data_IF_002644863353
#
_entry.id   IF_002644863353
#
_cell.length_a   1.000
_cell.length_b   1.000
_cell.length_c   1.000
_cell.angle_alpha   90.00
_cell.angle_beta   90.00
_cell.angle_gamma   90.00
#
_symmetry.space_group_name_H-M   'P 1'
#
loop_
_entity.id
_entity.type
_entity.pdbx_description
1 polymer ?
#
# COMPACT_ATOMS: atom_id res chain seq x y z
N UNK A 1 -14.71 11.72 -11.02
CA UNK A 1 -15.35 10.34 -10.68
C UNK A 1 -14.99 9.21 -11.46
N UNK A 2 -15.36 9.14 -12.42
CA UNK A 2 -15.30 7.97 -13.45
C UNK A 2 -13.49 7.80 -13.59
N UNK A 3 -12.91 8.66 -13.74
CA UNK A 3 -11.27 8.67 -13.95
C UNK A 3 -10.74 8.19 -12.74
N UNK A 4 -10.86 8.43 -11.23
CA UNK A 4 -10.88 7.76 -9.95
C UNK A 4 -10.83 6.17 -10.38
N UNK A 5 -11.73 5.81 -10.55
CA UNK A 5 -12.67 4.72 -10.31
C UNK A 5 -12.11 3.28 -11.66
N UNK A 6 -11.36 4.25 -12.48
CA UNK A 6 -10.77 3.38 -13.63
C UNK A 6 -9.37 3.12 -13.38
N UNK A 7 -8.69 4.18 -13.00
CA UNK A 7 -7.46 4.07 -12.70
C UNK A 7 -7.09 3.33 -11.09
N UNK A 8 -8.33 3.47 -10.23
CA UNK A 8 -8.18 2.00 -8.69
C UNK A 8 -8.06 0.76 -9.48
N UNK A 9 -9.52 0.65 -10.75
CA UNK A 9 -9.55 -0.46 -10.97
C UNK A 9 -7.93 -0.79 -12.23
N UNK A 10 -7.54 -0.29 -13.02
CA UNK A 10 -6.35 -0.48 -13.00
C UNK A 10 -4.86 -1.28 -12.15
N UNK A 11 -5.03 -0.38 -11.40
CA UNK A 11 -3.84 -0.51 -10.01
C UNK A 11 -4.36 -1.48 -9.36
N UNK A 12 -5.86 -1.73 -8.79
CA UNK A 12 -6.20 -3.77 -8.36
C UNK A 12 -5.66 -4.35 -9.33
N UNK A 13 -5.36 -4.49 -10.68
CA UNK A 13 -5.37 -5.11 -11.59
C UNK A 13 -4.05 -5.54 -11.54
N UNK A 14 -3.46 -4.03 -11.54
CA UNK A 14 -1.61 -4.42 -11.93
C UNK A 14 -1.17 -5.05 -10.09
N UNK A 15 -1.59 -4.67 -8.87
CA UNK A 15 -1.78 -4.78 -7.34
C UNK A 15 -1.81 -6.44 -6.99
N UNK A 16 -2.75 -7.09 -8.09
CA UNK A 16 -3.26 -8.62 -7.53
C UNK A 16 -2.28 -9.27 -8.16
N UNK A 17 -1.45 -8.76 -9.11
CA UNK A 17 -0.65 -9.78 -10.02
C UNK A 17 1.06 -9.64 -8.81
N UNK A 18 1.23 -8.30 -8.35
CA UNK A 18 2.93 -8.26 -7.35
C UNK A 18 2.60 -8.88 -6.53
N UNK A 19 1.26 -9.22 -5.24
CA UNK A 19 1.36 -9.74 -4.30
C UNK A 19 1.27 -8.54 -2.92
N UNK A 20 1.36 -6.98 -3.34
CA UNK A 20 2.31 -6.21 -2.24
C UNK A 20 0.94 -5.24 -1.80
N UNK A 21 -0.44 -5.73 -2.09
CA UNK A 21 -1.67 -5.17 -1.47
C UNK A 21 -2.05 -3.73 -1.86
N UNK A 22 -1.11 -3.26 -3.55
CA UNK A 22 -1.81 -1.79 -3.86
C UNK A 22 -1.42 -0.72 -3.42
N UNK A 23 -1.77 -0.55 -2.00
CA UNK A 23 -1.08 1.13 -1.60
C UNK A 23 -0.05 1.68 -2.42
N UNK A 24 0.48 0.94 -2.65
CA UNK A 24 2.05 1.52 -3.46
C UNK A 24 1.69 2.45 -4.26
N UNK A 25 0.96 2.09 -5.26
CA UNK A 25 -0.27 2.45 -6.52
C UNK A 25 -0.99 3.53 -6.26
N UNK A 26 -2.09 3.74 -5.06
CA UNK A 26 -2.76 4.40 -4.22
C UNK A 26 -2.34 5.53 -4.63
N UNK A 27 -1.48 5.81 -3.78
CA UNK A 27 -0.76 6.97 -3.21
C UNK A 27 -0.48 8.31 -4.14
N UNK A 28 0.34 7.27 -5.02
CA UNK A 28 1.02 8.36 -6.43
C UNK A 28 0.03 8.96 -7.11
N UNK A 29 -0.61 7.84 -7.41
CA UNK A 29 -1.67 8.14 -7.99
C UNK A 29 -3.07 8.93 -7.90
N UNK A 30 -3.38 9.20 -6.94
CA UNK A 30 -4.22 10.59 -6.03
C UNK A 30 -3.22 11.72 -5.74
N UNK A 31 -1.91 11.44 -5.65
CA UNK A 31 -1.41 12.62 -5.55
C UNK A 31 -1.52 13.47 -7.20
N UNK A 32 -1.08 12.36 -7.93
CA UNK A 32 -0.66 12.83 -9.68
C UNK A 32 -2.44 13.18 -10.38
N UNK A 33 -3.44 13.10 -9.63
CA UNK A 33 -5.32 13.75 -9.84
C UNK A 33 -4.94 15.05 -9.05
N UNK A 34 -4.01 15.60 -8.47
CA UNK A 34 -3.82 16.82 -7.96
C UNK A 34 -4.17 16.69 -6.33
N UNK A 35 -5.21 15.50 -5.92
CA UNK A 35 -5.59 15.32 -4.28
C UNK A 35 -4.06 15.55 -3.20
N UNK A 36 -4.72 16.53 -2.32
CA UNK A 36 -3.79 16.90 -1.30
C UNK A 36 -2.81 15.18 -0.79
N UNK A 37 -1.61 15.94 -0.24
CA UNK A 37 -1.01 14.45 0.55
C UNK A 37 -2.47 13.77 1.32
N UNK A 38 -2.47 14.16 2.31
CA UNK A 38 -3.13 13.99 3.66
C UNK A 38 -4.20 13.15 3.11
N UNK A 39 -5.15 13.55 2.27
CA UNK A 39 -6.26 13.15 1.67
C UNK A 39 -5.78 12.04 0.71
N UNK A 40 -5.24 11.68 0.19
CA UNK A 40 -4.45 10.69 -0.69
C UNK A 40 -4.13 9.56 0.42
N UNK A 41 -3.48 9.67 1.37
CA UNK A 41 -2.76 8.35 2.23
C UNK A 41 -4.52 8.42 2.56
N UNK A 42 -4.65 8.94 3.35
CA UNK A 42 -6.28 8.71 4.07
C UNK A 42 -7.38 7.71 2.97
N UNK A 43 -7.45 8.18 1.96
CA UNK A 43 -7.89 7.42 0.88
C UNK A 43 -7.43 5.94 0.68
N UNK A 44 -5.90 6.08 0.21
CA UNK A 44 -5.33 4.71 0.24
C UNK A 44 -5.28 3.81 1.32
N UNK A 45 -5.91 3.97 2.93
CA UNK A 45 -5.70 3.10 3.82
C UNK A 45 -7.26 2.31 3.52
N UNK A 46 -8.35 2.98 3.50
CA UNK A 46 -9.57 2.28 3.14
C UNK A 46 -9.41 1.71 1.90
N UNK A 47 -8.40 1.61 0.71
CA UNK A 47 -8.38 0.82 -0.52
C UNK A 47 -7.59 -0.73 0.47
N UNK A 48 -6.77 -0.16 1.09
CA UNK A 48 -5.92 -1.41 1.60
C UNK A 48 -6.71 -2.29 2.50
N UNK A 49 -7.23 -1.62 3.38
CA UNK A 49 -8.50 -2.09 4.08
C UNK A 49 -9.21 -3.29 3.76
N UNK A 50 -10.15 -3.18 2.33
CA UNK A 50 -11.06 -3.74 2.01
C UNK A 50 -9.70 -4.63 0.93
N UNK A 51 -8.98 -4.43 0.38
CA UNK A 51 -7.86 -5.54 -0.25
C UNK A 51 -7.13 -6.18 0.53
N UNK A 52 -6.79 -5.48 1.47
CA UNK A 52 -6.11 -7.14 2.71
C UNK A 52 -7.39 -7.92 3.35
N UNK A 53 -8.90 -7.66 3.61
CA UNK A 53 -9.91 -8.00 4.07
C UNK A 53 -10.13 -9.06 2.96
N UNK A 54 -10.11 -8.80 1.90
CA UNK A 54 -10.58 -9.71 0.37
C UNK A 54 -9.81 -10.83 0.57
N UNK A 55 -8.24 -10.78 0.19
CA UNK A 55 -6.76 -11.42 0.48
C UNK A 55 -6.99 -12.34 1.65
N UNK A 56 -7.39 -12.10 3.05
CA UNK A 56 -7.76 -12.80 3.95
C UNK A 56 -9.02 -14.01 3.97
N UNK A 57 -10.09 -13.14 3.13
CA UNK A 57 -11.01 -14.17 3.16
C UNK A 57 -10.90 -15.37 1.85
N UNK A 58 -9.60 -14.13 0.71
CA UNK A 58 -9.59 -15.65 -0.23
C UNK A 58 -8.49 -17.11 0.25
N UNK A 59 -7.48 -16.32 1.42
CA UNK A 59 -6.32 -17.46 2.00
C UNK A 59 -6.84 -18.55 3.01
N UNK A 60 -7.98 -17.52 3.80
CA UNK A 60 -8.61 -17.98 4.88
C UNK A 60 -9.28 -19.79 3.66
N UNK A 61 -10.06 -19.26 2.61
CA UNK A 61 -11.29 -20.84 1.50
C UNK A 61 -9.65 -21.77 1.45
N UNK A 62 -8.30 -20.99 1.41
CA UNK A 62 -7.43 -22.16 0.28
C UNK A 62 -6.87 -22.98 1.82
N UNK A 63 -6.71 -22.64 2.82
CA UNK A 63 -6.69 -23.39 4.27
C UNK A 63 -5.24 -22.49 4.30
N UNK A 64 -4.72 -22.14 3.82
CA UNK A 64 -3.54 -21.78 4.05
C UNK A 64 -2.94 -20.21 5.08
N UNK A 65 -3.82 -20.47 5.82
CA UNK A 65 -3.63 -19.69 7.23
C UNK A 65 -3.25 -19.81 8.21
N UNK A 66 -2.03 -19.45 8.83
CA UNK A 66 -1.19 -19.75 10.11
C UNK A 66 -1.89 -18.94 10.95
N UNK A 67 -2.58 -19.20 11.32
CA UNK A 67 -3.31 -18.04 12.36
C UNK A 67 -2.33 -17.18 13.75
N UNK A 68 -1.87 -18.13 14.09
CA UNK A 68 -0.93 -17.66 15.25
C UNK A 68 0.25 -16.82 14.76
N UNK A 69 0.25 -16.63 13.48
CA UNK A 69 1.65 -15.53 12.68
C UNK A 69 0.54 -14.51 11.91
N UNK A 70 0.02 -15.00 11.41
CA UNK A 70 -0.82 -13.98 11.34
C UNK A 70 -1.67 -12.54 12.50
N UNK A 71 -1.51 -13.11 13.28
CA UNK A 71 -2.69 -12.71 14.45
C UNK A 71 -1.19 -11.76 15.43
N UNK A 72 0.41 -12.60 15.77
CA UNK A 72 1.30 -11.53 15.73
C UNK A 72 1.60 -10.59 15.07
N UNK A 73 1.32 -10.65 13.19
CA UNK A 73 1.54 -9.17 12.57
C UNK A 73 0.48 -8.43 12.52
N UNK A 74 -1.13 -8.99 12.75
CA UNK A 74 -1.76 -8.27 12.99
C UNK A 74 -1.70 -7.05 14.54
N UNK A 75 -1.12 -7.66 15.41
CA UNK A 75 -1.11 -6.90 16.58
C UNK A 75 0.71 -5.89 16.29
N UNK A 76 1.37 -6.49 15.69
CA UNK A 76 2.34 -5.53 15.66
C UNK A 76 2.02 -4.44 14.06
N UNK A 77 1.48 -4.81 13.57
CA UNK A 77 0.47 -3.90 12.28
C UNK A 77 -0.20 -2.33 13.33
N UNK A 78 -0.66 -3.36 13.78
CA UNK A 78 -1.86 -2.33 14.54
C UNK A 78 -0.96 -1.13 15.76
N UNK A 79 0.07 -1.44 16.30
CA UNK A 79 0.95 -0.50 17.06
C UNK A 79 1.65 0.15 16.10
N UNK A 80 1.97 -0.63 15.13
CA UNK A 80 2.99 0.39 14.46
C UNK A 80 2.08 1.58 13.48
N UNK A 81 0.68 0.64 13.03
CA UNK A 81 -0.18 2.37 12.50
C UNK A 81 -0.70 3.38 13.35
N UNK A 82 -0.84 2.84 15.25
CA UNK A 82 -0.94 4.17 15.33
C UNK A 82 0.41 5.06 16.15
N UNK A 83 1.42 4.32 16.50
CA UNK A 83 2.74 5.28 16.56
C UNK A 83 3.43 5.41 15.48
N UNK A 84 2.98 5.20 14.00
CA UNK A 84 4.06 5.57 13.24
C UNK A 84 3.29 7.20 12.89
N UNK A 85 1.89 7.20 12.68
CA UNK A 85 1.30 8.61 12.38
C UNK A 85 1.68 9.69 13.34
N UNK A 86 1.79 9.52 14.86
CA UNK A 86 2.47 10.17 15.97
C UNK A 86 3.76 10.55 15.89
N UNK A 87 4.66 9.64 15.62
CA UNK A 87 6.18 10.16 14.93
C UNK A 87 5.95 10.87 13.93
N UNK A 88 5.17 10.54 12.90
CA UNK A 88 5.28 11.40 11.57
C UNK A 88 4.50 13.09 12.01
N UNK A 89 3.69 13.46 12.89
CA UNK A 89 3.16 14.82 13.19
C UNK A 89 4.78 16.06 13.66
N UNK A 90 5.56 14.97 14.03
CA UNK A 90 7.21 15.87 14.38
C UNK A 90 7.95 16.04 13.29
N UNK A 91 7.54 16.19 12.22
CA UNK A 91 8.11 15.64 11.04
C UNK A 91 7.85 16.58 10.07
N UNK A 92 8.93 17.87 9.34
CA UNK A 92 8.16 18.74 8.84
C UNK A 92 8.21 18.03 6.90
N UNK A 93 6.43 18.49 6.53
CA UNK A 93 6.19 17.96 5.76
C UNK A 93 6.95 18.25 4.27
N UNK A 94 8.00 18.93 4.17
CA UNK A 94 8.96 18.80 3.07
C UNK A 94 9.92 17.46 3.49
N UNK A 95 10.29 17.33 4.39
CA UNK A 95 11.42 16.26 4.66
C UNK A 95 10.37 14.84 4.75
N UNK A 96 8.86 14.83 4.80
CA UNK A 96 8.26 13.38 4.80
C UNK A 96 8.36 13.44 3.31
N UNK A 97 7.49 14.52 2.45
CA UNK A 97 7.70 14.11 0.69
C UNK A 97 8.69 13.47 0.17
N UNK A 98 9.64 14.21 0.30
CA UNK A 98 10.90 14.10 0.19
C UNK A 98 11.50 12.62 0.37
N UNK A 99 11.26 11.92 1.85
CA UNK A 99 11.96 10.55 2.34
C UNK A 99 10.20 9.85 1.23
N UNK A 100 9.92 10.08 1.41
CA UNK A 100 8.57 8.89 0.88
C UNK A 100 8.72 8.84 -0.86
N UNK A 101 9.33 10.13 -1.47
CA UNK A 101 9.60 9.64 -2.33
C UNK A 101 10.37 9.20 -3.32
N UNK A 102 11.77 9.05 -1.73
CA UNK A 102 12.86 8.53 -1.99
C UNK A 102 12.66 6.68 -1.84
N UNK A 103 11.49 6.44 -0.78
CA UNK A 103 11.22 5.24 -0.51
C UNK A 103 10.81 4.91 -2.34
N UNK A 104 9.35 5.35 -2.55
CA UNK A 104 8.87 5.22 -3.68
C UNK A 104 10.21 4.57 -5.07
N UNK A 105 10.49 5.63 -5.33
CA UNK A 105 11.71 5.89 -6.04
C UNK A 105 12.44 4.15 -5.79
N UNK A 106 13.07 3.93 -4.85
CA UNK A 106 14.15 2.84 -4.44
C UNK A 106 12.62 1.24 -4.62
N UNK A 107 11.57 1.99 -4.19
CA UNK A 107 10.56 0.36 -4.33
C UNK A 107 10.27 0.15 -5.93
N UNK A 108 10.01 1.45 -6.53
CA UNK A 108 9.99 1.14 -8.07
C UNK A 108 11.24 0.35 -9.02
N UNK A 109 12.72 1.21 -8.14
CA UNK A 109 13.65 0.35 -9.19
C UNK A 109 14.11 -0.97 -8.70
N UNK A 110 13.67 -1.60 -7.39
CA UNK A 110 13.38 -3.11 -6.95
C UNK A 110 12.63 -3.73 -7.67
N UNK A 111 11.22 -3.33 -7.98
CA UNK A 111 10.41 -4.20 -8.47
C UNK A 111 11.11 -3.99 -9.75
N UNK A 112 11.04 -2.80 -10.84
CA UNK A 112 11.97 -3.36 -12.17
C UNK A 112 13.07 -4.47 -12.22
N UNK A 113 13.91 -4.70 -11.22
CA UNK A 113 14.70 -5.42 -11.18
C UNK A 113 14.47 -6.59 -10.50
N UNK A 114 13.52 -6.86 -9.84
CA UNK A 114 12.71 -8.11 -9.52
C UNK A 114 11.59 -8.79 -10.96
N UNK A 115 11.26 -7.96 -11.26
CA UNK A 115 10.40 -8.50 -12.70
C UNK A 115 11.42 -8.97 -13.93
N UNK A 116 12.35 -8.28 -13.86
CA UNK A 116 13.66 -8.84 -14.88
C UNK A 116 14.20 -10.22 -14.18
N UNK A 117 14.61 -10.23 -12.89
CA UNK A 117 14.50 -11.63 -12.24
C UNK A 117 13.44 -12.80 -11.98
N UNK A 118 12.54 -12.54 -11.98
CA UNK A 118 11.56 -13.42 -11.94
C UNK A 118 10.63 -14.02 -13.18
N UNK A 119 11.85 -13.30 -13.91
CA UNK A 119 11.25 -14.10 -15.96
C UNK A 119 11.97 -15.59 -16.06
N UNK A 120 11.90 -16.36 -15.22
CA UNK A 120 12.21 -18.08 -15.95
C UNK A 120 10.59 -19.05 -15.71
#
# INVERSE_FOLDING_TARGET
MIIVALGGALVGILSSGTGMGGGFLVVPLLIFLGKDVKLAVGTSFIFIFFAAASALAAHHRLGNLEWKTGLALAVGGLVGAQIGPALLEQVPDAMFKRVFAFILVGVGVWMLFSAKNNGA
#
